data_IF_668444379198
#
_entry.id   IF_668444379198
#
_cell.length_a   1.000
_cell.length_b   1.000
_cell.length_c   1.000
_cell.angle_alpha   90.00
_cell.angle_beta   90.00
_cell.angle_gamma   90.00
#
_symmetry.space_group_name_H-M   'P 1'
#
loop_
_entity.id
_entity.type
_entity.pdbx_description
1 polymer ?
#
# COMPACT_ATOMS: atom_id res chain seq x y z
N UNK A 1 15.92 24.14 2.79
CA UNK A 1 15.40 23.53 2.48
C UNK A 1 14.71 22.38 3.43
N UNK A 2 13.87 21.89 4.25
CA UNK A 2 13.40 20.80 5.06
C UNK A 2 13.50 19.54 3.59
N UNK A 3 14.46 18.92 3.18
CA UNK A 3 14.20 17.58 2.55
C UNK A 3 12.66 16.77 2.90
N UNK A 4 11.91 16.99 2.12
CA UNK A 4 10.77 16.71 1.41
C UNK A 4 10.65 14.86 2.34
N UNK A 5 10.06 14.35 3.20
CA UNK A 5 10.43 12.56 3.51
C UNK A 5 9.23 12.09 3.31
N UNK A 6 10.02 11.17 2.03
CA UNK A 6 8.13 10.51 1.76
C UNK A 6 8.28 9.20 2.33
N UNK A 7 7.43 8.30 2.46
CA UNK A 7 7.66 6.93 3.05
C UNK A 7 8.02 6.15 1.98
N UNK A 8 8.06 6.01 0.80
CA UNK A 8 8.23 5.59 -0.28
C UNK A 8 9.31 5.71 -0.54
N UNK A 9 10.70 5.16 -0.60
CA UNK A 9 12.13 5.11 -1.01
C UNK A 9 11.82 5.57 -2.23
N UNK A 10 11.41 5.30 -3.61
CA UNK A 10 11.17 5.59 -4.90
C UNK A 10 10.28 6.71 -4.86
N UNK A 11 9.73 7.44 -4.39
CA UNK A 11 8.89 8.59 -4.36
C UNK A 11 9.63 9.87 -3.60
N UNK A 12 10.78 9.14 -2.90
CA UNK A 12 11.79 10.12 -2.14
C UNK A 12 12.63 10.29 -3.18
N UNK A 13 12.99 9.93 -3.72
CA UNK A 13 13.97 9.64 -5.35
C UNK A 13 13.51 10.47 -6.06
N UNK A 14 12.67 10.52 -6.52
CA UNK A 14 11.78 10.87 -7.92
C UNK A 14 11.28 12.40 -7.33
N UNK A 15 11.41 12.94 -6.15
CA UNK A 15 11.46 14.04 -5.08
C UNK A 15 12.46 14.97 -5.66
N UNK A 16 13.71 14.07 -5.24
CA UNK A 16 14.81 14.60 -5.33
C UNK A 16 15.25 15.10 -6.58
N UNK A 17 14.96 14.39 -8.14
CA UNK A 17 14.75 14.20 -9.23
C UNK A 17 14.26 15.70 -10.19
N UNK A 18 12.77 15.90 -9.27
CA UNK A 18 11.96 16.60 -9.56
C UNK A 18 12.22 18.18 -9.22
N UNK A 19 13.17 18.16 -8.23
CA UNK A 19 13.46 19.57 -7.34
C UNK A 19 13.92 20.85 -8.86
N UNK A 20 14.55 20.60 -9.40
CA UNK A 20 14.20 22.11 -10.49
C UNK A 20 13.17 21.94 -11.10
N UNK A 21 12.68 21.01 -11.68
CA UNK A 21 10.90 20.91 -12.38
C UNK A 21 10.10 21.67 -11.05
N UNK A 22 10.23 22.07 -10.05
CA UNK A 22 9.72 22.24 -8.76
C UNK A 22 10.21 24.07 -8.71
N UNK A 23 10.88 24.33 -8.87
CA UNK A 23 11.88 25.42 -8.74
C UNK A 23 11.19 26.40 -10.06
N UNK A 24 11.06 25.64 -11.15
CA UNK A 24 11.04 26.78 -12.21
C UNK A 24 9.33 26.88 -12.46
N UNK A 25 8.65 25.20 -11.79
CA UNK A 25 7.11 25.44 -11.76
C UNK A 25 6.84 26.78 -10.32
N UNK A 26 7.80 26.92 -9.54
CA UNK A 26 7.53 28.26 -8.56
C UNK A 26 7.57 29.75 -9.29
N UNK A 27 8.57 29.39 -9.81
CA UNK A 27 8.72 30.56 -10.60
C UNK A 27 7.68 31.52 -11.63
N UNK A 28 6.91 30.58 -12.37
CA UNK A 28 6.18 30.49 -13.48
C UNK A 28 5.02 30.66 -12.43
N UNK A 29 4.62 30.29 -10.94
CA UNK A 29 3.56 29.88 -10.55
C UNK A 29 2.26 29.34 -11.18
N UNK A 30 2.78 27.79 -11.51
CA UNK A 30 1.98 26.73 -12.12
C UNK A 30 2.33 25.88 -10.84
N UNK A 31 1.62 24.69 -10.82
CA UNK A 31 1.33 23.68 -9.86
C UNK A 31 2.56 23.03 -9.65
N UNK A 32 2.80 22.24 -8.27
CA UNK A 32 3.77 22.01 -7.77
C UNK A 32 3.98 20.41 -8.17
N UNK A 33 4.91 20.12 -8.90
CA UNK A 33 4.79 18.02 -9.24
C UNK A 33 5.42 17.58 -8.26
N UNK A 34 6.30 18.03 -7.44
CA UNK A 34 6.30 17.08 -5.95
C UNK A 34 5.12 17.25 -4.84
N UNK A 35 3.98 18.20 -4.77
CA UNK A 35 3.27 17.73 -4.31
C UNK A 35 2.02 16.96 -4.72
N UNK A 36 2.33 16.86 -5.87
CA UNK A 36 1.26 15.39 -6.70
C UNK A 36 1.29 14.07 -6.04
N UNK A 37 3.04 14.13 -5.65
CA UNK A 37 3.63 12.34 -5.63
C UNK A 37 3.07 12.31 -3.93
N UNK A 38 2.81 13.20 -3.52
CA UNK A 38 2.12 12.92 -1.91
C UNK A 38 0.79 12.15 -2.37
N UNK A 39 0.17 12.14 -2.71
CA UNK A 39 -1.66 11.22 -3.44
C UNK A 39 -0.85 10.07 -3.50
N UNK A 40 0.52 9.66 -3.50
CA UNK A 40 0.91 8.15 -3.68
C UNK A 40 1.74 7.76 -3.06
N UNK A 41 1.70 8.47 -1.74
CA UNK A 41 2.50 8.11 -0.53
C UNK A 41 1.95 7.19 0.31
N UNK A 42 2.79 6.23 0.43
CA UNK A 42 2.61 4.80 1.14
C UNK A 42 3.53 4.09 1.61
N UNK A 43 3.44 3.75 2.92
CA UNK A 43 4.33 2.32 3.58
C UNK A 43 4.06 0.85 3.08
N UNK A 44 4.44 0.50 2.11
CA UNK A 44 4.12 -0.97 1.81
C UNK A 44 4.87 -1.61 2.55
N UNK A 45 6.20 -1.22 2.71
CA UNK A 45 6.78 -2.22 3.60
C UNK A 45 6.29 -2.56 5.06
N UNK A 46 5.78 -1.40 5.67
CA UNK A 46 4.82 -1.51 6.77
C UNK A 46 3.64 -2.05 6.66
N UNK A 47 2.77 -2.15 5.75
CA UNK A 47 1.95 -3.10 5.48
C UNK A 47 2.15 -4.95 5.19
N UNK A 48 3.33 -4.85 4.75
CA UNK A 48 3.89 -6.17 4.44
C UNK A 48 4.22 -6.67 6.03
N UNK A 49 5.04 -5.84 6.65
CA UNK A 49 5.05 -6.35 8.37
C UNK A 49 4.06 -6.77 9.46
N UNK A 50 3.14 -5.96 8.77
CA UNK A 50 1.67 -5.95 9.67
C UNK A 50 1.02 -7.42 8.63
N UNK A 51 0.75 -7.98 7.22
CA UNK A 51 0.59 -8.79 6.93
C UNK A 51 1.38 -10.26 7.23
N UNK A 52 2.78 -9.92 7.43
CA UNK A 52 3.74 -10.83 7.94
C UNK A 52 3.17 -11.65 9.58
N UNK A 53 3.27 -10.28 10.54
CA UNK A 53 2.40 -10.54 11.66
C UNK A 53 1.01 -11.12 11.79
N UNK A 54 0.40 -11.22 11.01
CA UNK A 54 -0.98 -11.63 10.68
C UNK A 54 -0.83 -13.07 10.52
N UNK A 55 0.31 -13.32 9.54
CA UNK A 55 0.52 -14.84 9.31
C UNK A 55 0.53 -15.23 9.97
N UNK A 56 1.76 -14.81 11.31
CA UNK A 56 2.71 -15.44 12.15
C UNK A 56 1.53 -16.22 13.48
N UNK A 57 0.45 -15.20 13.43
CA UNK A 57 -0.87 -15.17 14.43
C UNK A 57 -1.47 -16.64 13.84
N UNK A 58 -1.64 -16.63 12.62
CA UNK A 58 -2.44 -17.72 12.33
C UNK A 58 -1.91 -19.37 12.72
N UNK A 59 -0.37 -19.39 12.41
CA UNK A 59 0.43 -20.06 12.70
C UNK A 59 0.07 -20.28 14.41
N UNK A 60 -0.03 -19.48 15.09
CA UNK A 60 -0.40 -19.89 16.63
C UNK A 60 -1.26 -20.52 16.69
N UNK A 61 -2.51 -20.06 16.39
CA UNK A 61 -4.17 -20.23 15.96
C UNK A 61 -4.37 -21.58 15.64
N UNK A 62 -3.36 -22.02 14.85
CA UNK A 62 -3.40 -23.55 14.45
C UNK A 62 -2.61 -23.95 15.55
N UNK A 63 -1.61 -23.66 16.28
CA UNK A 63 -1.26 -24.76 17.12
C UNK A 63 -1.45 -24.83 18.21
N UNK A 64 -2.56 -24.08 18.94
CA UNK A 64 -3.93 -24.07 19.80
C UNK A 64 -4.88 -24.69 19.21
N UNK A 65 -5.36 -24.93 18.03
CA UNK A 65 -6.23 -25.79 17.38
C UNK A 65 -5.75 -27.26 17.95
N UNK A 66 -4.14 -27.73 17.56
CA UNK A 66 -3.74 -28.59 17.60
C UNK A 66 -3.56 -29.28 19.44
N UNK A 67 -3.37 -28.07 20.28
CA UNK A 67 -3.15 -28.46 21.89
C UNK A 67 -4.63 -28.95 22.03
N UNK A 68 -5.89 -28.11 21.77
CA UNK A 68 -7.20 -27.89 21.96
C UNK A 68 -7.74 -29.78 21.87
N UNK A 69 -7.60 -29.89 20.46
CA UNK A 69 -7.76 -31.60 20.40
C UNK A 69 -7.35 -32.50 20.44
N UNK A 70 -5.91 -32.04 20.84
CA UNK A 70 -4.70 -33.18 21.81
C UNK A 70 -5.93 -33.13 23.69
N UNK A 71 -6.35 -31.94 24.05
CA UNK A 71 -7.21 -31.81 25.01
C UNK A 71 -8.23 -32.63 25.36
N UNK A 72 -8.97 -32.65 24.44
CA UNK A 72 -10.45 -32.82 23.98
C UNK A 72 -9.96 -34.80 23.65
N UNK A 73 -9.26 -34.81 23.11
CA UNK A 73 -8.96 -36.45 22.85
C UNK A 73 -9.04 -37.22 24.21
N UNK A 74 -7.76 -36.26 25.56
CA UNK A 74 -7.77 -37.02 26.62
C UNK A 74 -8.78 -36.54 27.38
N UNK A 75 -9.61 -35.89 27.42
CA UNK A 75 -11.23 -35.96 28.27
C UNK A 75 -11.86 -36.31 28.02
N UNK A 76 -12.28 -37.23 26.62
CA UNK A 76 -13.42 -38.21 26.15
C UNK A 76 -13.28 -39.42 26.81
N UNK A 77 -11.82 -40.06 27.71
CA UNK A 77 -11.91 -40.89 28.61
C UNK A 77 -12.74 -41.03 30.20
N UNK A 78 -13.13 -39.90 30.04
CA UNK A 78 -13.65 -39.61 30.96
C UNK A 78 -15.40 -39.78 31.71
N UNK A 79 -15.84 -39.75 30.62
CA UNK A 79 -17.65 -40.18 30.85
C UNK A 79 -18.88 -39.25 30.47
N UNK A 80 -18.73 -38.16 30.02
CA UNK A 80 -19.71 -37.50 29.47
C UNK A 80 -19.18 -36.71 28.16
N UNK A 81 -19.58 -37.71 27.12
CA UNK A 81 -19.16 -37.18 25.92
C UNK A 81 -20.34 -36.56 24.72
N UNK A 82 -21.43 -37.00 25.00
CA UNK A 82 -22.17 -36.15 23.97
C UNK A 82 -22.08 -34.61 23.68
N UNK A 83 -22.56 -33.89 24.92
CA UNK A 83 -22.70 -32.81 24.79
C UNK A 83 -21.03 -31.50 25.09
N UNK A 84 -20.08 -32.37 25.49
CA UNK A 84 -18.76 -32.16 25.48
C UNK A 84 -18.29 -32.40 23.86
N UNK A 85 -18.67 -33.02 22.89
CA UNK A 85 -18.14 -33.38 22.02
C UNK A 85 -18.81 -32.11 20.78
N UNK A 86 -19.56 -31.97 21.04
CA UNK A 86 -20.57 -31.25 20.11
C UNK A 86 -20.20 -29.82 20.48
N UNK A 87 -19.83 -29.28 21.54
CA UNK A 87 -19.30 -28.38 21.83
C UNK A 87 -17.42 -28.18 21.23
N UNK A 88 -16.94 -29.10 21.74
CA UNK A 88 -15.39 -29.48 21.09
C UNK A 88 -15.62 -29.27 19.69
N UNK A 89 -16.24 -30.00 18.75
CA UNK A 89 -16.37 -29.54 17.54
C UNK A 89 -16.71 -28.37 17.06
N UNK A 90 -17.36 -27.62 17.46
CA UNK A 90 -17.59 -26.27 17.31
C UNK A 90 -16.28 -25.67 17.52
N UNK A 91 -15.55 -25.65 18.79
CA UNK A 91 -14.23 -24.10 18.95
C UNK A 91 -13.16 -25.03 18.19
N UNK A 92 -13.13 -26.31 17.85
CA UNK A 92 -12.58 -26.58 16.87
C UNK A 92 -12.11 -26.11 15.41
N UNK A 93 -13.67 -26.11 14.82
CA UNK A 93 -14.25 -25.31 13.38
C UNK A 93 -13.76 -24.07 13.96
N UNK A 94 -14.36 -23.02 14.90
CA UNK A 94 -14.41 -21.77 15.11
C UNK A 94 -12.55 -21.32 14.73
N UNK A 95 -11.88 -22.49 15.70
CA UNK A 95 -9.88 -22.13 15.87
C UNK A 95 -9.99 -22.20 14.01
N UNK A 96 -10.15 -23.36 13.64
CA UNK A 96 -10.19 -23.67 11.65
C UNK A 96 -10.63 -22.79 11.04
N UNK A 97 -11.78 -21.83 11.18
CA UNK A 97 -11.93 -20.44 10.56
C UNK A 97 -11.08 -19.36 10.93
N UNK A 98 -10.87 -19.06 12.01
CA UNK A 98 -10.01 -17.89 12.75
C UNK A 98 -8.42 -18.27 11.52
N UNK A 99 -7.59 -19.22 11.93
CA UNK A 99 -6.41 -19.64 11.18
C UNK A 99 -6.59 -19.48 9.85
N UNK A 100 -7.79 -19.77 8.83
CA UNK A 100 -7.89 -19.58 7.65
C UNK A 100 -8.16 -18.06 7.10
N UNK A 101 -8.93 -17.62 8.10
CA UNK A 101 -9.16 -16.31 7.55
C UNK A 101 -7.90 -15.09 8.04
N UNK A 102 -7.27 -15.55 8.79
CA UNK A 102 -5.80 -14.69 8.85
C UNK A 102 -5.32 -15.14 8.17
N UNK A 103 -4.91 -15.72 7.63
CA UNK A 103 -3.81 -16.51 6.29
C UNK A 103 -4.09 -15.84 5.12
N UNK A 104 -5.72 -15.42 4.88
CA UNK A 104 -6.30 -14.99 3.69
C UNK A 104 -6.15 -13.35 3.96
N UNK A 105 -5.87 -12.81 5.08
CA UNK A 105 -6.00 -11.65 4.93
C UNK A 105 -4.60 -10.90 5.08
N UNK A 106 -3.44 -11.89 5.30
CA UNK A 106 -2.42 -11.73 5.41
C UNK A 106 -1.79 -11.98 3.97
N UNK A 107 -2.09 -12.93 3.41
CA UNK A 107 -2.03 -13.06 1.80
C UNK A 107 -2.56 -11.87 0.69
N UNK A 108 -3.67 -11.25 1.13
CA UNK A 108 -4.26 -10.30 1.00
C UNK A 108 -3.24 -8.77 0.85
N UNK A 109 -3.28 -8.49 2.88
CA UNK A 109 -2.36 -7.12 2.75
C UNK A 109 -1.10 -7.43 1.98
N UNK A 110 -0.48 -8.45 1.90
CA UNK A 110 0.75 -8.68 0.93
C UNK A 110 0.64 -8.51 -0.19
N UNK A 111 -0.56 -8.96 -1.15
CA UNK A 111 -0.82 -8.17 -2.26
C UNK A 111 -1.27 -7.18 -2.25
N UNK A 112 -1.59 -6.17 -1.46
CA UNK A 112 -1.91 -4.82 -1.48
C UNK A 112 -0.91 -4.07 -1.35
N UNK A 113 0.06 -4.61 -0.45
CA UNK A 113 1.65 -3.69 -0.62
C UNK A 113 2.14 -3.89 -1.54
N UNK A 114 2.20 -4.97 -2.02
CA UNK A 114 3.42 -5.26 -3.62
C UNK A 114 2.46 -4.62 -4.64
N UNK A 115 1.35 -4.46 -5.02
CA UNK A 115 0.33 -3.62 -5.88
C UNK A 115 0.72 -2.18 -5.88
N UNK A 116 0.89 -1.75 -4.72
CA UNK A 116 0.56 -0.18 -3.65
C UNK A 116 2.65 0.12 -4.39
N UNK A 117 3.08 -0.53 -3.72
CA UNK A 117 4.61 -0.62 -4.36
C UNK A 117 5.10 -0.23 -6.13
N UNK A 118 4.44 -1.50 -6.88
CA UNK A 118 4.31 -1.62 -8.26
C UNK A 118 4.39 0.19 -8.64
N UNK A 119 2.84 0.68 -8.55
CA UNK A 119 2.23 1.36 -8.53
C UNK A 119 3.43 3.30 -8.53
N UNK A 120 3.71 3.00 -6.77
CA UNK A 120 4.52 4.23 -6.47
C UNK A 120 5.90 4.08 -7.35
N UNK A 121 6.71 2.81 -7.78
CA UNK A 121 7.68 2.94 -8.60
C UNK A 121 7.49 2.99 -10.23
N UNK A 122 6.40 2.71 -10.45
CA UNK A 122 6.00 3.25 -12.22
C UNK A 122 5.33 4.13 -12.19
N UNK A 123 4.89 5.07 -10.84
CA UNK A 123 4.42 6.74 -10.94
C UNK A 123 6.40 7.33 -10.79
N UNK A 124 7.15 7.07 -9.94
CA UNK A 124 8.46 7.72 -10.16
C UNK A 124 9.06 7.66 -11.32
N UNK A 125 9.08 6.58 -11.70
CA UNK A 125 10.14 6.40 -13.12
C UNK A 125 9.42 7.50 -14.30
N UNK A 126 8.08 7.29 -14.39
CA UNK A 126 7.57 8.03 -15.38
C UNK A 126 7.40 9.65 -14.75
N UNK A 127 6.95 10.17 -13.77
CA UNK A 127 7.19 11.14 -13.70
C UNK A 127 9.11 11.70 -13.68
N UNK A 128 9.65 11.46 -13.47
CA UNK A 128 11.28 10.99 -13.60
C UNK A 128 11.82 11.35 -15.36
N UNK A 129 11.07 10.61 -15.94
CA UNK A 129 11.13 10.61 -17.23
C UNK A 129 10.52 11.77 -18.41
N UNK A 130 9.32 12.47 -17.84
CA UNK A 130 8.96 13.78 -17.94
C UNK A 130 9.57 14.60 -17.25
N UNK A 131 10.50 14.70 -16.52
CA UNK A 131 11.10 15.92 -15.68
C UNK A 131 12.31 16.03 -16.86
N UNK A 132 13.19 14.25 -17.24
CA UNK A 132 14.02 14.51 -17.65
C UNK A 132 14.12 15.00 -19.12
N UNK A 133 12.80 14.44 -19.97
CA UNK A 133 12.50 15.17 -21.39
C UNK A 133 12.31 16.69 -21.33
N UNK A 134 11.86 17.74 -20.42
CA UNK A 134 11.83 19.03 -20.39
C UNK A 134 13.14 19.62 -19.88
N UNK A 135 13.86 18.71 -19.24
CA UNK A 135 15.60 19.64 -18.81
C UNK A 135 15.80 20.93 -19.34
N UNK A 136 16.04 20.84 -20.83
CA UNK A 136 16.42 22.17 -20.99
C UNK A 136 15.40 23.46 -20.81
N UNK A 137 14.61 23.36 -20.95
CA UNK A 137 13.04 24.60 -20.93
C UNK A 137 12.89 24.52 -19.28
N UNK A 138 13.68 23.73 -18.45
CA UNK A 138 13.40 23.97 -17.07
C UNK A 138 14.40 24.98 -16.72
N UNK A 139 15.74 24.33 -17.30
CA UNK A 139 16.66 25.30 -16.51
C UNK A 139 16.74 26.46 -17.60
N UNK A 140 15.97 26.88 -18.77
CA UNK A 140 16.12 27.76 -19.29
C UNK A 140 15.22 28.77 -18.37
N UNK A 141 13.89 28.18 -17.61
CA UNK A 141 13.24 29.04 -17.03
C UNK A 141 13.89 29.28 -15.33
N UNK A 142 14.99 28.70 -15.05
CA UNK A 142 15.75 28.57 -13.77
C UNK A 142 17.03 29.76 -13.96
N UNK A 143 17.37 30.17 -15.26
CA UNK A 143 18.14 31.14 -15.77
C UNK A 143 17.19 32.23 -15.73
N UNK A 144 15.90 31.84 -16.31
CA UNK A 144 15.08 33.54 -16.28
C UNK A 144 14.27 33.86 -17.64
N UNK A 145 14.64 32.86 -18.45
CA UNK A 145 13.80 32.55 -19.55
C UNK A 145 11.98 32.67 -19.50
N UNK A 146 11.69 33.58 -19.98
CA UNK A 146 10.26 32.92 -19.91
C UNK A 146 9.50 33.58 -21.13
N UNK A 147 9.86 33.67 -22.34
CA UNK A 147 9.40 32.87 -23.63
C UNK A 147 8.33 32.10 -23.50
N UNK A 148 7.16 32.46 -24.32
CA UNK A 148 5.98 31.78 -24.60
C UNK A 148 5.96 29.95 -23.99
N UNK A 149 7.00 29.65 -25.66
CA UNK A 149 7.53 28.42 -25.71
C UNK A 149 8.01 27.14 -24.56
N UNK A 150 9.14 27.75 -23.70
CA UNK A 150 9.64 27.49 -22.33
C UNK A 150 8.71 27.20 -21.55
N UNK A 151 7.88 28.55 -20.87
CA UNK A 151 6.87 28.57 -20.11
C UNK A 151 5.79 27.40 -20.76
N UNK A 152 5.59 27.54 -21.96
CA UNK A 152 4.31 26.28 -22.01
C UNK A 152 4.71 24.77 -21.97
N UNK A 153 6.08 24.63 -21.88
CA UNK A 153 6.89 23.25 -21.80
C UNK A 153 6.84 22.80 -20.79
N UNK A 154 7.28 24.02 -19.87
CA UNK A 154 7.40 23.36 -18.20
C UNK A 154 6.03 23.42 -17.68
N UNK A 155 4.90 23.91 -17.79
CA UNK A 155 3.68 24.45 -17.46
C UNK A 155 2.72 23.00 -18.06
N UNK A 156 3.24 22.30 -19.03
CA UNK A 156 2.55 21.23 -19.49
C UNK A 156 3.43 19.90 -19.33
N UNK A 157 4.59 19.80 -18.71
CA UNK A 157 5.60 18.92 -17.96
C UNK A 157 4.23 19.06 -16.88
N UNK A 158 4.32 19.89 -15.73
CA UNK A 158 3.74 19.76 -14.63
C UNK A 158 2.45 19.24 -14.60
N UNK A 159 1.68 19.64 -15.76
CA UNK A 159 -0.03 18.88 -15.81
C UNK A 159 0.35 17.88 -16.32
N UNK A 160 1.45 17.19 -16.82
CA UNK A 160 1.31 15.59 -17.14
C UNK A 160 2.01 15.17 -16.28
N UNK A 161 2.70 15.39 -15.05
CA UNK A 161 3.35 14.88 -13.86
C UNK A 161 1.94 14.56 -13.18
N UNK A 162 1.49 15.99 -12.54
CA UNK A 162 -0.06 16.14 -11.97
C UNK A 162 -0.85 14.44 -12.08
N UNK A 163 -1.24 14.79 -13.52
CA UNK A 163 -2.13 13.16 -14.87
C UNK A 163 -1.56 11.83 -14.55
N UNK A 164 -0.10 12.18 -14.55
CA UNK A 164 0.66 10.64 -14.69
C UNK A 164 0.29 9.79 -13.04
N UNK A 165 0.20 10.89 -11.91
CA UNK A 165 0.01 10.31 -10.69
C UNK A 165 -1.44 10.30 -10.59
N UNK A 166 -2.33 11.15 -11.25
CA UNK A 166 -3.85 10.57 -10.83
C UNK A 166 -4.56 9.29 -11.14
N UNK A 167 -3.59 9.34 -12.74
CA UNK A 167 -3.60 7.85 -13.62
C UNK A 167 -3.87 6.74 -12.44
N UNK A 168 -2.54 6.70 -11.51
CA UNK A 168 -2.19 5.42 -10.39
C UNK A 168 -3.10 5.38 -9.24
N UNK A 169 -3.47 6.82 -9.01
CA UNK A 169 -4.53 7.16 -8.22
C UNK A 169 -5.96 6.27 -8.32
N UNK A 170 -6.20 6.44 -9.43
CA UNK A 170 -7.49 6.44 -10.22
C UNK A 170 -7.48 4.60 -9.93
N UNK A 171 -6.26 3.83 -10.81
CA UNK A 171 -5.92 2.63 -10.65
C UNK A 171 -5.77 2.04 -9.14
N UNK A 172 -5.72 2.70 -7.89
CA UNK A 172 -6.31 1.70 -6.73
C UNK A 172 -7.68 1.70 -6.34
N UNK A 173 -8.44 2.32 -7.10
CA UNK A 173 -9.71 2.34 -6.85
C UNK A 173 -10.56 0.69 -6.93
N UNK A 174 -9.49 0.16 -7.84
CA UNK A 174 -9.60 -1.24 -8.01
C UNK A 174 -9.34 -2.34 -6.86
N UNK A 175 -8.86 -2.01 -6.44
CA UNK A 175 -8.28 -2.76 -4.99
C UNK A 175 -9.39 -2.43 -3.73
N UNK A 176 -9.79 -1.24 -4.08
CA UNK A 176 -11.00 -1.35 -2.43
C UNK A 176 -12.07 -2.49 -2.95
N UNK A 177 -12.38 -2.61 -3.70
CA UNK A 177 -13.22 -4.12 -4.15
C UNK A 177 -12.41 -5.70 -3.21
N UNK A 178 -11.57 -5.53 -3.42
CA UNK A 178 -10.68 -6.29 -2.69
C UNK A 178 -10.27 -6.58 -1.51
N UNK A 179 -11.05 -5.15 -0.95
CA UNK A 179 -11.10 -5.09 0.79
C UNK A 179 -11.93 -5.22 1.41
N UNK A 180 -13.03 -5.59 0.54
CA UNK A 180 -14.36 -5.59 1.44
C UNK A 180 -14.37 -6.75 1.91
N UNK A 181 -13.28 -8.05 1.35
CA UNK A 181 -13.66 -9.76 2.67
C UNK A 181 -13.06 -8.79 4.32
N UNK A 182 -12.42 -8.15 4.42
CA UNK A 182 -11.58 -7.81 5.65
C UNK A 182 -11.95 -7.03 6.39
N UNK A 183 -13.47 -6.34 5.97
CA UNK A 183 -14.61 -5.26 6.67
C UNK A 183 -15.47 -6.26 7.94
N UNK A 184 -15.68 -7.54 7.48
CA UNK A 184 -16.24 -8.76 8.32
C UNK A 184 -15.84 -9.18 9.21
N UNK A 185 -15.88 -9.17 10.68
CA UNK A 185 -15.41 -10.17 11.59
C UNK A 185 -16.04 -11.43 11.19
N UNK A 186 -14.99 -12.19 11.28
CA UNK A 186 -14.58 -13.85 10.87
C UNK A 186 -15.68 -14.70 11.64
N UNK A 187 -15.25 -14.19 13.06
CA UNK A 187 -15.97 -15.13 14.06
C UNK A 187 -16.99 -14.49 14.84
N UNK A 188 -18.21 -14.09 15.14
CA UNK A 188 -19.15 -14.02 16.03
C UNK A 188 -19.26 -14.93 16.86
N UNK A 189 -18.93 -14.01 18.16
CA UNK A 189 -19.43 -14.65 19.42
C UNK A 189 -20.36 -14.84 19.97
N UNK A 190 -21.46 -15.61 19.53
CA UNK A 190 -22.71 -15.28 20.54
C UNK A 190 -22.73 -15.94 21.57
#
# INVERSE_FOLDING_TARGET
MTAEVFEHPALSSAAARLAALRGAAGRLGVADPVAALRHLDCAPASIRTSASAVDAGALGVTSAQEEFRAGVERAETGGSAETFGTWADTVDGQYAEAARAAAATAALGARIADRLDELAVAAADEVCELASAASPSIDAVLAGDRSAEVVSEVGATCAAVVRAVQDKVAALTALAAELEPLTAPVVELS
#
